data_IF_783396762837
#
_entry.id   IF_783396762837
#
_cell.length_a   1.000
_cell.length_b   1.000
_cell.length_c   1.000
_cell.angle_alpha   90.00
_cell.angle_beta   90.00
_cell.angle_gamma   90.00
#
_symmetry.space_group_name_H-M   'P 1'
#
loop_
_entity.id
_entity.type
_entity.pdbx_description
1 polymer ?
#
# COMPACT_ATOMS: atom_id res chain seq x y z
N UNK A 1 37.58 11.15 -44.93
CA UNK A 1 37.17 10.02 -45.25
C UNK A 1 36.78 8.66 -44.74
N UNK A 2 35.70 8.22 -44.52
CA UNK A 2 35.02 7.64 -45.24
C UNK A 2 35.75 6.29 -45.04
N UNK A 3 35.36 4.90 -44.56
CA UNK A 3 33.41 4.34 -44.98
C UNK A 3 34.01 2.88 -44.28
N UNK A 4 32.68 2.53 -43.80
CA UNK A 4 31.95 1.65 -42.94
C UNK A 4 31.69 0.72 -44.13
N UNK A 5 31.73 -0.22 -44.04
CA UNK A 5 31.13 -1.26 -45.37
C UNK A 5 29.87 -1.46 -44.66
N UNK A 6 28.87 -1.31 -45.19
CA UNK A 6 27.11 -1.79 -45.01
C UNK A 6 27.67 -3.40 -46.27
N UNK A 7 26.53 -4.52 -45.68
CA UNK A 7 25.61 -5.46 -46.48
C UNK A 7 24.68 -5.15 -46.68
N UNK A 8 23.98 -5.25 -47.88
CA UNK A 8 22.31 -4.64 -47.99
C UNK A 8 22.02 -5.76 -48.94
N UNK A 9 20.80 -6.45 -48.50
CA UNK A 9 19.76 -6.49 -49.57
C UNK A 9 18.38 -6.84 -48.94
N UNK A 10 17.99 -6.41 -48.27
CA UNK A 10 16.54 -6.34 -49.54
C UNK A 10 16.04 -7.27 -50.45
N UNK A 11 14.94 -8.39 -49.97
CA UNK A 11 13.86 -8.38 -50.45
C UNK A 11 12.81 -8.38 -49.73
N UNK A 12 11.60 -7.70 -50.23
CA UNK A 12 10.68 -7.16 -50.27
C UNK A 12 8.84 -7.62 -49.82
N UNK A 13 7.89 -7.25 -49.47
CA UNK A 13 7.00 -7.25 -49.87
C UNK A 13 5.85 -8.79 -49.80
N UNK A 14 4.86 -8.91 -49.09
CA UNK A 14 4.01 -8.17 -48.99
C UNK A 14 3.12 -8.58 -47.87
N UNK A 15 2.33 -8.12 -47.02
CA UNK A 15 1.40 -8.55 -46.01
C UNK A 15 0.07 -9.10 -46.87
N UNK A 16 -0.61 -9.87 -45.98
CA UNK A 16 -2.11 -10.41 -46.10
C UNK A 16 -1.70 -11.36 -45.52
N UNK A 17 -2.73 -11.84 -44.72
CA UNK A 17 -3.92 -11.34 -44.08
C UNK A 17 -4.49 -12.19 -42.59
N UNK A 18 -5.49 -11.46 -42.34
CA UNK A 18 -6.10 -12.34 -40.26
C UNK A 18 -6.22 -13.73 -40.51
N UNK A 19 -5.40 -14.60 -40.41
CA UNK A 19 -5.99 -16.14 -40.04
C UNK A 19 -6.29 -15.65 -37.88
N UNK A 20 -7.12 -15.03 -37.79
CA UNK A 20 -7.92 -15.61 -36.18
C UNK A 20 -7.69 -17.23 -36.06
N UNK A 21 -6.99 -17.51 -35.37
CA UNK A 21 -7.22 -18.53 -35.11
C UNK A 21 -7.68 -18.74 -33.28
N UNK A 22 -9.01 -19.14 -33.67
CA UNK A 22 -10.19 -18.72 -32.55
C UNK A 22 -9.53 -20.40 -31.61
N UNK A 23 -8.94 -20.04 -30.57
CA UNK A 23 -8.92 -21.09 -29.91
C UNK A 23 -9.63 -20.65 -28.90
N UNK A 24 -10.08 -22.48 -29.45
CA UNK A 24 -11.33 -23.00 -29.02
C UNK A 24 -11.54 -22.47 -27.38
N UNK A 25 -12.34 -21.82 -26.96
CA UNK A 25 -12.72 -22.00 -25.77
C UNK A 25 -13.64 -23.30 -25.46
N UNK A 26 -12.80 -24.18 -24.93
CA UNK A 26 -13.79 -25.10 -24.10
C UNK A 26 -14.05 -25.21 -22.77
N UNK A 27 -15.06 -24.40 -23.03
CA UNK A 27 -15.95 -24.59 -21.63
C UNK A 27 -16.25 -25.73 -21.06
N UNK A 28 -14.61 -26.01 -20.09
CA UNK A 28 -15.13 -27.23 -19.05
C UNK A 28 -16.21 -26.58 -17.90
N UNK A 29 -17.10 -26.63 -17.75
CA UNK A 29 -18.04 -26.56 -17.08
C UNK A 29 -17.99 -27.56 -15.97
N UNK A 30 -16.06 -27.53 -15.27
CA UNK A 30 -16.52 -28.11 -14.04
C UNK A 30 -17.45 -27.28 -13.06
N UNK A 31 -18.72 -28.20 -13.14
CA UNK A 31 -19.29 -28.07 -11.61
C UNK A 31 -18.72 -28.55 -10.81
N UNK A 32 -17.47 -28.04 -10.23
CA UNK A 32 -17.02 -28.28 -9.06
C UNK A 32 -17.90 -27.81 -7.69
N UNK A 33 -18.71 -28.52 -7.29
CA UNK A 33 -19.17 -28.70 -5.94
C UNK A 33 -18.75 -27.72 -5.04
N UNK A 34 -19.46 -26.47 -4.66
CA UNK A 34 -18.95 -25.31 -4.15
C UNK A 34 -19.46 -26.08 -2.89
N UNK A 35 -18.65 -26.77 -2.09
CA UNK A 35 -18.88 -27.18 -0.86
C UNK A 35 -17.76 -26.23 0.07
N UNK A 36 -19.09 -25.71 0.29
CA UNK A 36 -19.41 -24.42 1.36
C UNK A 36 -18.59 -24.89 2.59
N UNK A 37 -16.92 -24.68 2.30
CA UNK A 37 -15.82 -24.93 3.83
C UNK A 37 -16.63 -23.87 4.63
N UNK A 38 -16.77 -24.95 5.61
CA UNK A 38 -17.64 -23.64 7.14
C UNK A 38 -16.36 -23.32 7.43
N UNK A 39 -15.80 -21.82 7.38
CA UNK A 39 -14.87 -20.90 7.82
C UNK A 39 -15.44 -20.88 9.00
N UNK A 40 -14.14 -21.09 9.95
CA UNK A 40 -13.79 -20.30 11.37
C UNK A 40 -14.08 -18.73 11.43
N UNK A 41 -15.27 -18.80 12.49
CA UNK A 41 -15.84 -17.31 12.27
C UNK A 41 -14.35 -16.69 12.76
N UNK A 42 -13.99 -16.66 13.66
CA UNK A 42 -12.88 -16.02 14.26
C UNK A 42 -11.68 -15.78 13.07
N UNK A 43 -11.11 -16.30 12.10
CA UNK A 43 -10.71 -15.81 10.87
C UNK A 43 -11.40 -15.50 9.71
N UNK A 44 -12.23 -15.39 9.89
CA UNK A 44 -13.06 -14.02 8.66
C UNK A 44 -13.13 -12.83 8.49
N UNK A 45 -12.67 -12.66 7.23
CA UNK A 45 -12.56 -11.31 7.20
C UNK A 45 -13.06 -10.44 6.16
N UNK A 46 -14.48 -10.89 5.58
CA UNK A 46 -15.38 -10.62 4.81
C UNK A 46 -15.94 -9.78 4.87
N UNK A 47 -16.19 -9.24 6.27
CA UNK A 47 -17.19 -8.43 6.64
C UNK A 47 -16.44 -7.16 6.62
N UNK A 48 -16.98 -5.78 5.76
CA UNK A 48 -16.39 -4.52 5.82
C UNK A 48 -16.95 -3.91 6.66
N UNK A 49 -15.95 -3.40 7.92
CA UNK A 49 -15.88 -2.96 9.06
C UNK A 49 -16.42 -1.42 8.22
N UNK A 50 -17.15 -0.35 8.70
CA UNK A 50 -17.20 1.49 8.64
C UNK A 50 -16.13 1.98 9.49
N UNK A 51 -15.53 2.73 9.06
CA UNK A 51 -14.53 3.64 9.96
C UNK A 51 -14.75 4.55 11.30
N UNK A 52 -16.12 4.61 11.23
CA UNK A 52 -16.51 5.41 12.61
C UNK A 52 -16.45 4.03 13.36
N UNK A 53 -17.15 3.25 13.00
CA UNK A 53 -16.69 1.96 13.99
C UNK A 53 -15.35 1.51 14.72
N UNK A 54 -14.87 1.91 13.69
CA UNK A 54 -13.04 1.42 14.21
C UNK A 54 -12.49 2.95 14.85
N UNK A 55 -12.87 4.00 14.58
CA UNK A 55 -12.61 5.01 15.54
C UNK A 55 -13.61 5.16 17.10
N UNK A 56 -14.75 4.88 17.14
CA UNK A 56 -15.30 3.93 18.12
C UNK A 56 -14.38 3.48 18.68
N UNK A 57 -13.85 2.10 18.31
CA UNK A 57 -13.10 1.20 19.00
C UNK A 57 -11.49 1.64 19.85
N UNK A 58 -10.91 3.10 18.61
CA UNK A 58 -10.06 3.24 19.96
C UNK A 58 -10.49 3.88 21.37
N UNK A 59 -11.51 4.77 20.81
CA UNK A 59 -11.71 4.87 22.20
C UNK A 59 -12.81 4.05 23.46
N UNK A 60 -12.67 2.88 22.70
CA UNK A 60 -13.47 1.83 24.02
C UNK A 60 -11.93 1.55 25.12
N UNK A 61 -12.83 1.02 26.22
CA UNK A 61 -12.00 0.28 26.76
C UNK A 61 -12.01 -0.92 26.64
N UNK A 62 -12.16 -1.63 25.82
CA UNK A 62 -11.65 -2.59 25.21
C UNK A 62 -10.39 -2.48 24.26
N UNK A 63 -9.71 -1.69 23.73
CA UNK A 63 -8.81 -0.79 23.24
C UNK A 63 -7.99 -0.69 23.97
N UNK A 64 -7.95 -0.05 25.37
CA UNK A 64 -6.95 0.31 26.18
C UNK A 64 -6.61 -1.32 26.75
N UNK A 65 -7.73 -1.89 27.06
CA UNK A 65 -7.12 -3.16 27.90
C UNK A 65 -6.27 -3.81 27.00
N UNK A 66 -6.93 -3.53 26.02
CA UNK A 66 -5.77 -4.68 25.41
C UNK A 66 -4.12 -4.20 24.53
N UNK A 67 -3.95 -2.98 24.11
CA UNK A 67 -2.96 -2.33 23.60
C UNK A 67 -2.64 -0.94 24.64
N UNK A 68 -3.39 -0.15 25.60
CA UNK A 68 -2.84 0.39 26.27
C UNK A 68 -2.18 1.89 26.06
N UNK A 69 -1.14 2.31 26.58
CA UNK A 69 -0.34 3.46 26.05
C UNK A 69 0.51 2.99 24.45
N UNK A 70 0.31 1.76 24.61
CA UNK A 70 1.79 1.61 23.49
C UNK A 70 1.08 1.42 22.02
N UNK A 71 1.84 1.90 21.36
CA UNK A 71 1.27 1.37 19.92
C UNK A 71 0.97 0.12 19.28
N UNK A 72 0.03 -0.07 18.91
CA UNK A 72 -0.92 -1.53 18.36
C UNK A 72 0.45 -2.84 17.87
N UNK A 73 1.28 -2.13 17.00
CA UNK A 73 2.39 -3.09 16.60
C UNK A 73 3.41 -3.89 17.90
N UNK A 74 3.72 -3.20 18.38
CA UNK A 74 4.25 -2.98 19.98
C UNK A 74 4.70 -4.38 20.75
N UNK A 75 3.43 -4.97 20.46
CA UNK A 75 3.40 -6.45 21.26
C UNK A 75 3.37 -7.47 20.53
N UNK A 76 3.70 -7.23 18.89
CA UNK A 76 3.97 -8.13 17.39
C UNK A 76 4.97 -8.94 17.05
N UNK A 77 5.50 -10.11 17.23
CA UNK A 77 6.29 -10.80 17.06
C UNK A 77 6.60 -11.44 15.91
N UNK A 78 7.36 -11.07 15.06
CA UNK A 78 7.42 -12.12 13.76
C UNK A 78 8.35 -13.03 14.04
N UNK A 79 7.91 -14.62 13.34
CA UNK A 79 8.37 -15.99 13.52
C UNK A 79 9.05 -15.83 11.85
N UNK A 80 10.39 -16.05 12.34
CA UNK A 80 11.45 -15.88 10.47
C UNK A 80 12.17 -16.80 11.31
N UNK A 81 13.09 -17.77 10.62
CA UNK A 81 13.80 -18.40 10.52
C UNK A 81 15.76 -17.62 11.38
N UNK A 82 16.49 -18.25 11.88
CA UNK A 82 17.87 -17.69 12.19
C UNK A 82 17.79 -16.29 13.10
N UNK A 83 18.68 -15.95 13.21
CA UNK A 83 18.85 -14.44 13.86
C UNK A 83 18.57 -12.81 12.91
N UNK A 84 18.51 -13.35 12.01
CA UNK A 84 18.17 -12.01 11.44
C UNK A 84 16.67 -12.15 10.32
N UNK A 85 15.48 -10.90 10.31
CA UNK A 85 14.93 -11.87 9.95
C UNK A 85 14.71 -11.07 8.52
N UNK A 86 13.93 -11.85 7.24
CA UNK A 86 14.29 -11.55 6.27
C UNK A 86 13.65 -9.90 5.87
N UNK A 87 14.80 -8.98 5.33
CA UNK A 87 14.04 -7.53 4.92
C UNK A 87 12.94 -7.47 4.45
N UNK A 88 12.35 -7.94 3.90
CA UNK A 88 10.80 -7.88 3.08
C UNK A 88 10.10 -8.59 4.07
N UNK A 89 9.02 -8.12 4.63
CA UNK A 89 7.61 -8.71 5.07
C UNK A 89 7.02 -9.82 4.10
N UNK A 90 6.04 -10.75 4.21
CA UNK A 90 5.03 -11.06 4.01
C UNK A 90 3.69 -10.44 2.81
N UNK A 91 3.98 -10.98 1.50
CA UNK A 91 2.70 -10.03 0.64
C UNK A 91 1.24 -9.63 1.35
N UNK A 92 0.81 -10.79 2.09
CA UNK A 92 -0.51 -10.43 2.54
C UNK A 92 -0.80 -11.95 3.43
N UNK A 93 -1.72 -11.65 4.87
CA UNK A 93 -1.81 -11.91 5.33
C UNK A 93 -2.98 -12.66 5.44
N UNK A 94 -4.07 -12.04 4.89
CA UNK A 94 -5.07 -12.54 4.30
C UNK A 94 -5.76 -13.27 2.65
N UNK A 95 -5.75 -14.08 2.77
CA UNK A 95 -6.43 -14.48 1.40
C UNK A 95 -7.58 -14.92 1.16
N UNK A 96 -8.42 -14.30 -0.09
CA UNK A 96 -9.81 -15.12 0.11
C UNK A 96 -10.90 -14.49 0.89
N UNK A 97 -10.56 -13.39 1.68
CA UNK A 97 -11.56 -12.93 2.82
C UNK A 97 -11.08 -13.88 4.07
N UNK A 98 -10.10 -14.91 4.42
CA UNK A 98 -9.39 -15.50 5.54
C UNK A 98 -8.17 -15.15 5.90
N UNK A 99 -8.53 -14.91 6.94
CA UNK A 99 -6.54 -15.15 7.45
C UNK A 99 -5.67 -16.41 7.17
N UNK A 100 -4.97 -16.46 6.65
CA UNK A 100 -4.01 -17.66 5.97
C UNK A 100 -3.22 -18.13 6.77
N UNK A 101 -2.87 -16.87 7.66
CA UNK A 101 -1.12 -16.91 8.69
C UNK A 101 -1.86 -17.62 9.64
N UNK A 102 -1.07 -18.11 10.62
CA UNK A 102 -1.30 -18.79 11.93
C UNK A 102 -0.45 -17.68 13.05
N UNK A 103 0.31 -16.59 12.87
CA UNK A 103 0.29 -15.76 13.33
C UNK A 103 0.55 -14.02 11.96
N UNK A 104 -0.51 -13.62 12.28
CA UNK A 104 -1.41 -12.42 11.59
C UNK A 104 -0.46 -11.24 12.08
N UNK A 105 -0.48 -10.25 10.83
CA UNK A 105 -0.21 -9.21 11.45
C UNK A 105 -0.68 -7.81 12.12
N UNK A 106 -0.08 -7.20 12.50
CA UNK A 106 -1.21 -6.06 14.04
C UNK A 106 -2.44 -5.97 13.50
N UNK A 107 -2.64 -5.25 12.22
CA UNK A 107 -3.84 -5.20 11.58
C UNK A 107 -4.39 -6.12 11.15
N UNK A 108 -3.84 -6.98 11.01
CA UNK A 108 -4.64 -8.48 10.54
C UNK A 108 -5.33 -9.27 11.16
N UNK A 109 -4.77 -9.40 12.09
CA UNK A 109 -5.08 -10.02 13.56
C UNK A 109 -6.53 -9.31 14.24
N UNK A 110 -6.84 -8.15 14.33
CA UNK A 110 -7.68 -7.09 14.70
C UNK A 110 -8.84 -6.52 13.91
N UNK A 111 -9.76 -7.49 13.82
CA UNK A 111 -10.71 -6.84 12.58
C UNK A 111 -11.07 -5.16 12.39
N UNK A 112 -10.85 -4.75 13.76
CA UNK A 112 -12.08 -3.19 14.08
C UNK A 112 -10.24 -2.00 13.88
N UNK A 113 -9.52 -2.61 13.66
CA UNK A 113 -8.19 -1.66 12.83
C UNK A 113 -8.37 -1.24 11.79
N UNK A 114 -8.72 -0.51 11.14
CA UNK A 114 -9.32 0.06 9.98
C UNK A 114 -8.17 1.31 9.76
N UNK A 115 -7.52 0.98 8.21
CA UNK A 115 -6.42 1.88 8.13
C UNK A 115 -7.38 2.94 6.96
N UNK A 116 -7.34 3.58 7.32
CA UNK A 116 -8.30 5.19 6.90
C UNK A 116 -7.50 6.45 7.64
N UNK A 117 -7.52 7.67 6.08
CA UNK A 117 -7.47 8.45 5.98
C UNK A 117 -8.24 9.31 7.57
N UNK A 118 -9.71 9.23 7.76
CA UNK A 118 -10.11 10.03 8.75
C UNK A 118 -9.27 9.84 10.54
N UNK A 119 -8.83 8.07 10.24
CA UNK A 119 -8.56 7.92 11.93
C UNK A 119 -7.36 7.74 12.23
N UNK A 120 -7.07 9.39 12.33
CA UNK A 120 -5.59 9.86 12.50
C UNK A 120 -5.08 9.50 13.76
N UNK A 121 -6.00 8.82 15.13
CA UNK A 121 -5.18 8.32 16.16
C UNK A 121 -4.30 6.99 15.92
N UNK A 122 -4.95 6.78 14.89
CA UNK A 122 -4.29 5.10 14.61
C UNK A 122 -3.26 5.15 13.32
N UNK A 123 -3.46 5.89 12.81
CA UNK A 123 -2.24 6.58 11.54
C UNK A 123 -1.08 6.97 12.35
N UNK A 124 -1.26 7.69 13.58
CA UNK A 124 -0.47 8.50 14.28
C UNK A 124 0.76 7.47 14.99
N UNK A 125 0.16 5.99 15.03
CA UNK A 125 1.26 5.37 15.68
C UNK A 125 2.35 4.96 14.68
N UNK A 126 1.93 4.74 13.51
CA UNK A 126 2.70 4.24 12.38
C UNK A 126 3.77 5.69 11.71
N UNK A 127 3.63 6.49 12.67
CA UNK A 127 4.99 8.23 12.02
C UNK A 127 5.17 8.12 13.48
N UNK A 128 6.79 8.65 13.14
CA UNK A 128 7.92 8.94 14.31
C UNK A 128 7.53 10.23 15.02
N UNK A 129 7.21 10.23 16.40
CA UNK A 129 7.23 11.34 16.79
C UNK A 129 7.80 12.62 16.80
N UNK A 130 9.37 11.93 16.27
CA UNK A 130 10.38 13.37 15.70
C UNK A 130 10.69 13.31 14.77
N UNK A 131 10.84 12.57 13.92
CA UNK A 131 11.49 12.52 12.47
C UNK A 131 9.75 12.92 11.57
N UNK A 132 8.61 12.61 11.56
CA UNK A 132 7.65 13.06 10.77
C UNK A 132 7.73 11.64 9.79
N UNK A 133 8.50 10.55 9.99
CA UNK A 133 8.71 9.54 8.85
C UNK A 133 7.96 8.24 9.31
N UNK A 134 7.27 7.54 7.83
CA UNK A 134 6.49 7.38 8.42
C UNK A 134 7.47 5.55 8.83
N UNK A 135 6.89 4.64 9.83
CA UNK A 135 7.70 3.28 9.75
C UNK A 135 7.39 2.21 9.04
N UNK A 136 8.84 2.02 8.70
CA UNK A 136 8.77 0.97 7.92
C UNK A 136 8.56 -0.58 8.07
N UNK A 137 7.78 -1.21 6.95
CA UNK A 137 6.92 -2.80 7.29
C UNK A 137 8.11 -3.38 8.47
N UNK A 138 9.32 -3.31 7.94
CA UNK A 138 9.80 -4.51 8.69
C UNK A 138 10.08 -4.21 10.14
N UNK A 139 10.26 -2.79 10.85
CA UNK A 139 9.99 -2.44 12.15
C UNK A 139 8.77 -2.42 12.85
N UNK A 140 7.40 -2.54 12.08
CA UNK A 140 6.03 -2.36 12.26
C UNK A 140 5.56 -3.95 12.10
N UNK A 141 6.45 -4.42 11.32
CA UNK A 141 5.87 -6.03 11.25
C UNK A 141 4.61 -6.19 10.60
N UNK A 142 4.12 -5.52 9.63
CA UNK A 142 2.74 -5.00 8.91
C UNK A 142 2.88 -6.43 7.87
N UNK A 143 2.11 -6.43 6.84
CA UNK A 143 2.39 -7.44 5.81
C UNK A 143 2.41 -6.71 4.26
N UNK A 144 2.71 -6.38 3.65
CA UNK A 144 2.81 -5.73 2.21
C UNK A 144 2.37 -4.62 1.50
N UNK A 145 0.75 -5.79 1.64
CA UNK A 145 -0.30 -5.00 1.28
C UNK A 145 -1.35 -3.91 1.85
N UNK A 146 -0.83 -4.71 3.18
CA UNK A 146 -1.19 -3.20 4.87
C UNK A 146 -0.60 -1.88 4.38
N UNK A 147 0.73 -2.56 4.33
CA UNK A 147 1.52 -1.14 4.40
C UNK A 147 1.48 -0.10 3.50
N UNK A 148 0.88 -0.96 2.01
CA UNK A 148 0.75 0.30 1.27
C UNK A 148 -0.75 0.48 1.13
N UNK A 149 -1.30 -0.11 1.86
CA UNK A 149 -2.88 0.70 2.46
C UNK A 149 -2.47 1.56 3.44
N UNK A 150 -1.63 1.34 4.32
CA UNK A 150 -1.29 2.61 5.17
C UNK A 150 -0.35 4.03 4.69
N UNK A 151 0.39 3.33 3.24
CA UNK A 151 0.92 4.95 3.31
C UNK A 151 0.20 5.89 2.13
N UNK A 152 -1.15 5.05 1.68
CA UNK A 152 -1.98 5.40 0.85
C UNK A 152 -2.75 6.18 1.66
N UNK A 153 -3.23 6.07 2.65
CA UNK A 153 -4.08 6.54 4.10
C UNK A 153 -3.66 7.77 4.32
N UNK A 154 -1.89 7.46 4.72
CA UNK A 154 -1.32 8.85 5.17
C UNK A 154 -1.08 9.60 4.40
N UNK A 155 -0.91 9.66 2.74
CA UNK A 155 -0.66 10.30 1.83
C UNK A 155 -2.29 11.10 1.67
N UNK A 156 -2.79 10.43 1.86
CA UNK A 156 -4.66 10.75 1.60
C UNK A 156 -4.59 12.05 2.96
N UNK A 157 -4.61 11.77 4.12
CA UNK A 157 -4.65 12.19 5.54
C UNK A 157 -3.81 13.14 5.40
N UNK A 158 -2.45 14.04 4.80
CA UNK A 158 -1.72 15.16 4.58
C UNK A 158 -2.13 15.84 3.63
N UNK A 159 -2.83 15.24 2.26
CA UNK A 159 -3.69 15.98 1.33
C UNK A 159 -4.91 16.78 1.84
N UNK A 160 -5.51 16.30 2.70
CA UNK A 160 -6.61 16.49 3.27
C UNK A 160 -6.70 17.23 4.52
N UNK A 161 -5.34 17.42 5.15
CA UNK A 161 -5.03 17.68 5.85
C UNK A 161 -5.28 17.78 7.74
N UNK A 162 -5.92 16.33 7.83
CA UNK A 162 -6.06 15.70 8.77
C UNK A 162 -4.63 15.07 9.69
N UNK A 163 -3.71 15.00 8.92
CA UNK A 163 -2.43 14.95 9.12
C UNK A 163 -1.54 16.31 9.65
N UNK A 164 -0.76 16.41 10.50
CA UNK A 164 -0.17 17.88 10.32
C UNK A 164 1.54 17.01 9.96
N UNK A 165 2.37 17.45 8.76
CA UNK A 165 3.74 17.54 8.34
C UNK A 165 4.06 18.60 8.09
N UNK A 166 5.77 18.42 8.37
CA UNK A 166 6.71 19.54 7.96
C UNK A 166 6.92 20.03 6.47
N UNK A 167 6.42 21.16 5.90
CA UNK A 167 6.57 21.65 4.62
C UNK A 167 7.81 22.28 4.27
N UNK A 168 8.40 22.63 3.96
CA UNK A 168 10.27 22.77 3.50
C UNK A 168 9.17 24.16 3.12
N UNK A 169 9.98 25.34 3.22
CA UNK A 169 10.07 26.59 3.05
C UNK A 169 11.14 26.98 1.49
N UNK A 170 10.34 27.20 0.55
CA UNK A 170 10.86 27.55 -1.00
C UNK A 170 10.81 29.23 -0.94
N UNK A 171 12.22 29.36 -1.38
CA UNK A 171 12.39 30.82 -1.72
C UNK A 171 12.87 30.87 -3.46
N UNK A 172 11.73 31.98 -4.08
CA UNK A 172 12.13 32.42 -4.87
C UNK A 172 12.65 33.57 -5.72
N UNK A 173 13.36 33.46 -6.47
CA UNK A 173 14.00 34.72 -7.05
C UNK A 173 13.13 35.80 -7.88
N UNK A 174 12.17 36.30 -7.41
CA UNK A 174 11.40 37.58 -7.57
C UNK A 174 11.86 38.83 -9.47
N UNK A 175 13.27 38.39 -9.34
CA UNK A 175 13.69 39.52 -10.19
C UNK A 175 13.84 38.72 -11.71
N UNK A 176 13.64 37.78 -11.67
CA UNK A 176 13.11 36.93 -13.09
C UNK A 176 11.76 37.20 -13.61
N UNK A 177 11.21 37.89 -12.81
CA UNK A 177 9.18 38.09 -13.12
C UNK A 177 9.21 39.83 -13.57
N UNK A 178 10.42 40.44 -12.94
CA UNK A 178 10.54 41.56 -13.22
C UNK A 178 10.52 42.11 -15.07
N UNK A 179 9.58 42.00 -15.67
CA UNK A 179 9.98 42.73 -17.37
C UNK A 179 10.07 43.76 -17.25
N UNK A 180 10.21 44.89 -15.87
CA UNK A 180 10.33 46.38 -16.12
C UNK A 180 12.04 46.26 -16.11
N UNK A 181 12.56 46.61 -17.63
CA UNK A 181 14.01 46.99 -17.84
C UNK A 181 14.39 47.02 -18.65
N UNK A 182 13.79 46.77 -20.03
CA UNK A 182 14.18 47.13 -21.48
C UNK A 182 13.57 48.93 -21.89
N UNK A 183 13.67 49.57 -21.58
CA UNK A 183 13.27 50.83 -22.30
C UNK A 183 14.47 51.51 -22.44
N UNK A 184 15.58 50.76 -23.66
CA UNK A 184 16.25 51.94 -24.50
C UNK A 184 16.60 53.08 -23.97
N UNK A 185 17.94 53.09 -24.11
CA UNK A 185 18.99 54.02 -24.00
C UNK A 185 18.69 54.94 -25.12
N UNK A 186 17.98 55.68 -25.20
CA UNK A 186 18.86 56.87 -26.24
C UNK A 186 19.85 58.24 -25.85
#
# INVERSE_FOLDING_TARGET
MSLYPNFRSLIHRIVLSDIKTVSRFCSKQNDENLDEKTIDPSKDRTRIIPVETSIKYLQSKAYQETYGVKPVWTLYRRNHKGGFAPRKTRKSCIRNGVISTGNPCPICRDEYLVLDHRNTKLLQQFISEYTGQILDAFKTGLCQKKHKELLVAIERAWDQGNLTYDVPFREYDYTLYNKHEIKTTL
#
